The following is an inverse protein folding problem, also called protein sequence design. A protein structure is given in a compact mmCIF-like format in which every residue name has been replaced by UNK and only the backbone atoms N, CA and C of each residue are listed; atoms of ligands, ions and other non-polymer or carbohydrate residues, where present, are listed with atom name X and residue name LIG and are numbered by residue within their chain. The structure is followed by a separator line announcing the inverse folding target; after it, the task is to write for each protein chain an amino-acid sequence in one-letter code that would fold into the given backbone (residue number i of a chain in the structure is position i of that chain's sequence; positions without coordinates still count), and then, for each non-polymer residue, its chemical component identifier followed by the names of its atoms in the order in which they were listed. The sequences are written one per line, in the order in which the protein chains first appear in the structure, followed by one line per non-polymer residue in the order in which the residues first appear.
data_IF_633545507824
#
_entry.id   IF_633545507824
#
_cell.length_a   1.000
_cell.length_b   1.000
_cell.length_c   1.000
_cell.angle_alpha   90.00
_cell.angle_beta   90.00
_cell.angle_gamma   90.00
#
_symmetry.space_group_name_H-M   'P 1'
#
loop_
_entity.id
_entity.type
_entity.pdbx_description
1 polymer ?
#
# COMPACT_ATOMS: atom_id res chain seq x y z
N UNK A 1 0.63 14.13 21.32
CA UNK A 1 -0.02 14.15 19.87
C UNK A 1 -1.13 14.70 19.57
N UNK A 2 -1.72 15.79 19.06
CA UNK A 2 -3.10 16.48 19.01
C UNK A 2 -4.16 15.47 18.68
N UNK A 3 -4.73 14.87 19.24
CA UNK A 3 -6.00 14.11 19.09
C UNK A 3 -7.13 14.62 17.86
N UNK A 4 -6.60 16.12 17.73
CA UNK A 4 -8.18 16.58 17.29
C UNK A 4 -7.42 16.22 15.41
N UNK A 5 -5.84 16.62 15.21
CA UNK A 5 -5.10 16.30 14.18
C UNK A 5 -5.53 14.99 13.44
N UNK A 6 -5.61 13.49 14.34
CA UNK A 6 -5.83 12.53 14.22
C UNK A 6 -6.89 11.95 13.76
N UNK A 7 -8.58 12.68 14.68
CA UNK A 7 -9.18 12.46 13.95
C UNK A 7 -9.90 13.09 12.90
N UNK A 8 -9.49 14.30 12.53
CA UNK A 8 -9.54 15.09 11.39
C UNK A 8 -9.04 14.07 9.83
N UNK A 9 -7.85 13.47 10.31
CA UNK A 9 -7.66 12.39 9.28
C UNK A 9 -7.73 11.70 9.16
N UNK A 10 -8.28 10.55 10.16
CA UNK A 10 -9.49 9.56 9.73
C UNK A 10 -10.30 9.81 9.23
N UNK A 11 -11.07 10.95 9.33
CA UNK A 11 -12.42 11.62 8.51
C UNK A 11 -11.81 11.86 6.95
N UNK A 12 -10.86 12.57 6.84
CA UNK A 12 -10.44 13.18 5.39
C UNK A 12 -10.54 11.53 5.03
N UNK A 13 -10.16 10.54 5.41
CA UNK A 13 -9.92 9.27 4.67
C UNK A 13 -11.86 8.85 4.33
N UNK A 14 -12.62 9.05 4.56
CA UNK A 14 -14.17 9.04 3.95
C UNK A 14 -13.90 10.04 3.23
N UNK A 15 -13.64 10.76 3.39
CA UNK A 15 -14.13 12.06 2.01
C UNK A 15 -13.38 12.37 0.68
N UNK A 16 -12.10 12.23 0.96
CA UNK A 16 -11.22 12.38 0.01
C UNK A 16 -11.01 10.86 -0.59
N UNK A 17 -10.88 10.59 -1.87
CA UNK A 17 -10.40 9.37 -2.53
C UNK A 17 -9.44 9.57 -2.87
N UNK A 18 -8.22 8.55 -2.37
CA UNK A 18 -6.74 8.54 -3.03
C UNK A 18 -6.21 9.60 -3.45
N UNK A 19 -5.03 10.24 -3.48
CA UNK A 19 -4.72 10.68 -4.72
C UNK A 19 -5.25 12.25 -4.75
N UNK A 20 -6.57 12.98 -4.27
CA UNK A 20 -7.76 13.53 -4.36
C UNK A 20 -6.82 14.65 -4.95
N UNK A 21 -6.48 15.82 -5.78
CA UNK A 21 -5.31 17.03 -5.63
C UNK A 21 -5.75 18.08 -4.67
N UNK A 22 -7.18 17.97 -4.71
CA UNK A 22 -7.56 19.47 -4.55
C UNK A 22 -7.64 19.23 -2.85
N UNK A 23 -7.81 17.70 -2.01
CA UNK A 23 -7.88 17.64 -1.10
C UNK A 23 -6.52 17.65 -0.38
N UNK A 24 -5.79 16.99 -0.87
CA UNK A 24 -4.24 16.89 -0.38
C UNK A 24 -3.74 18.83 -0.62
N UNK A 25 -4.17 19.39 -1.86
CA UNK A 25 -3.28 20.93 -1.03
C UNK A 25 -4.62 21.48 -0.33
N UNK A 26 -5.99 21.06 0.23
CA UNK A 26 -6.19 21.23 1.39
C UNK A 26 -5.48 21.17 2.67
N UNK A 27 -5.47 20.27 2.64
CA UNK A 27 -4.45 19.25 3.75
C UNK A 27 -2.83 20.09 3.85
N UNK A 28 -1.92 19.65 2.78
CA UNK A 28 -1.02 20.62 2.57
C UNK A 28 -0.75 22.16 3.57
N UNK A 29 -1.74 22.92 2.76
CA UNK A 29 -2.10 24.24 3.29
C UNK A 29 -2.56 24.79 4.43
N UNK A 30 -3.63 24.05 4.98
CA UNK A 30 -4.06 24.09 6.28
C UNK A 30 -4.30 23.37 7.53
N UNK A 31 -3.59 22.09 7.12
CA UNK A 31 -3.57 21.42 7.97
C UNK A 31 -4.89 20.49 7.91
N UNK A 32 -4.79 19.45 8.47
CA UNK A 32 -6.09 18.16 8.61
C UNK A 32 -7.35 18.92 8.90
N UNK A 33 -7.19 19.63 10.45
CA UNK A 33 -8.59 20.14 11.23
C UNK A 33 -8.75 21.12 10.15
N UNK A 34 -8.31 21.90 9.39
CA UNK A 34 -9.00 22.94 8.67
C UNK A 34 -9.32 22.61 7.49
N UNK A 35 -8.41 21.83 6.89
CA UNK A 35 -9.07 21.09 5.72
C UNK A 35 -10.73 20.37 5.78
N UNK A 36 -10.60 19.39 6.72
CA UNK A 36 -12.31 19.02 7.10
C UNK A 36 -13.21 19.81 7.21
N UNK A 37 -12.68 20.82 8.03
CA UNK A 37 -13.84 21.66 8.23
C UNK A 37 -14.53 22.78 6.90
N UNK A 38 -13.55 22.75 6.40
CA UNK A 38 -13.40 23.50 4.59
C UNK A 38 -14.19 22.15 3.89
N UNK A 39 -13.42 21.14 3.63
CA UNK A 39 -14.13 19.55 3.25
C UNK A 39 -16.30 20.02 3.78
N UNK A 40 -16.48 20.31 4.75
CA UNK A 40 -17.98 19.82 5.20
C UNK A 40 -18.54 21.32 5.10
N UNK A 41 -18.33 22.51 4.83
CA UNK A 41 -18.29 23.57 4.76
C UNK A 41 -18.91 24.65 5.55
N UNK A 42 -17.91 23.64 7.03
CA UNK A 42 -17.99 24.46 8.45
C UNK A 42 -16.74 25.76 8.65
N UNK A 43 -15.81 25.87 7.26
CA UNK A 43 -14.97 26.88 7.01
C UNK A 43 -15.17 27.35 5.67
N UNK A 44 -14.70 28.40 5.06
CA UNK A 44 -14.61 28.88 3.85
C UNK A 44 -12.90 29.32 3.40
N UNK A 45 -12.56 28.45 2.45
CA UNK A 45 -11.46 28.70 1.84
C UNK A 45 -11.26 29.56 0.19
N UNK A 46 -10.26 30.99 0.38
CA UNK A 46 -10.03 31.41 -1.00
C UNK A 46 -9.06 30.66 -1.78
N UNK A 47 -8.87 30.81 -3.18
CA UNK A 47 -8.55 29.99 -3.64
C UNK A 47 -6.74 29.96 -3.61
N UNK A 48 -6.37 29.34 -3.52
CA UNK A 48 -4.56 28.84 -3.21
C UNK A 48 -3.79 27.87 -4.34
N UNK A 49 -2.24 28.49 -4.12
CA UNK A 49 -1.33 27.76 -4.89
C UNK A 49 -1.96 27.86 -6.42
N UNK A 50 -2.19 26.46 -6.79
CA UNK A 50 -2.75 26.01 -7.94
C UNK A 50 -4.02 25.86 -8.36
N UNK A 51 -4.83 25.70 -6.96
CA UNK A 51 -6.44 24.98 -7.08
C UNK A 51 -7.07 26.74 -6.90
N UNK A 52 -7.57 26.63 -8.29
CA UNK A 52 -8.43 27.70 -8.59
C UNK A 52 -10.11 27.54 -7.50
N UNK A 53 -10.87 28.42 -8.04
CA UNK A 53 -12.34 28.78 -7.02
C UNK A 53 -12.87 27.20 -7.95
N UNK A 54 -13.02 27.30 -8.92
CA UNK A 54 -13.55 26.39 -9.71
C UNK A 54 -13.12 24.43 -9.19
N UNK A 55 -12.01 24.54 -8.65
CA UNK A 55 -11.53 22.96 -8.75
C UNK A 55 -12.06 23.21 -6.99
N UNK A 56 -12.42 24.06 -6.63
CA UNK A 56 -12.41 24.12 -4.76
C UNK A 56 -13.86 23.60 -5.00
N UNK A 57 -14.59 24.06 -5.65
CA UNK A 57 -16.02 24.05 -5.57
C UNK A 57 -16.11 22.97 -6.35
N UNK A 58 -15.85 22.67 -6.95
CA UNK A 58 -15.90 20.86 -7.95
C UNK A 58 -15.69 20.15 -6.67
N UNK A 59 -14.48 20.35 -6.06
CA UNK A 59 -13.94 19.28 -5.02
C UNK A 59 -14.97 19.04 -3.58
N UNK A 60 -15.84 20.38 -3.24
CA UNK A 60 -16.66 20.20 -2.28
C UNK A 60 -18.35 19.90 -2.99
N UNK A 61 -18.67 19.86 -4.14
CA UNK A 61 -19.62 19.36 -4.97
C UNK A 61 -18.85 17.47 -4.17
N UNK A 62 -18.05 17.29 -4.78
CA UNK A 62 -17.51 15.83 -4.95
C UNK A 62 -17.68 15.01 -3.37
N UNK A 63 -17.85 15.94 -2.43
CA UNK A 63 -17.38 15.33 -1.23
C UNK A 63 -18.80 15.53 -0.32
N UNK A 64 -19.59 16.57 -0.73
CA UNK A 64 -20.58 16.64 0.04
C UNK A 64 -21.44 15.74 0.13
N UNK A 65 -21.72 14.51 -0.79
CA UNK A 65 -22.05 13.11 -0.29
C UNK A 65 -21.81 12.30 0.78
N UNK A 66 -20.48 12.66 1.23
CA UNK A 66 -20.17 11.94 2.08
C UNK A 66 -19.73 12.44 3.25
N UNK A 67 -20.31 13.86 3.66
CA UNK A 67 -20.02 14.15 4.85
C UNK A 67 -21.20 14.79 5.63
N UNK A 68 -22.40 13.79 5.17
CA UNK A 68 -23.63 13.53 6.55
C UNK A 68 -23.45 12.05 7.07
N UNK A 69 -23.13 12.00 8.25
CA UNK A 69 -22.90 10.71 9.19
C UNK A 69 -21.10 10.28 9.13
N UNK A 70 -19.97 11.82 9.09
CA UNK A 70 -19.27 11.08 9.43
C UNK A 70 -18.71 11.03 10.83
N UNK A 71 -17.94 9.85 11.12
CA UNK A 71 -18.20 9.59 12.63
C UNK A 71 -16.90 8.72 12.66
N UNK A 72 -15.52 9.86 12.64
CA UNK A 72 -14.17 9.51 13.03
C UNK A 72 -13.50 8.55 14.29
N UNK A 73 -14.62 9.00 15.46
CA UNK A 73 -14.20 8.27 16.75
C UNK A 73 -14.84 6.89 16.31
N UNK A 74 -15.93 6.33 15.92
CA UNK A 74 -16.87 5.58 15.16
C UNK A 74 -15.91 4.34 14.79
N UNK A 75 -15.41 5.50 13.52
CA UNK A 75 -14.07 4.45 12.68
C UNK A 75 -12.91 4.05 13.20
N UNK A 76 -12.04 4.84 14.41
CA UNK A 76 -11.07 4.61 15.57
C UNK A 76 -11.55 3.50 16.56
N UNK A 77 -12.70 3.36 16.86
CA UNK A 77 -13.52 2.61 17.83
C UNK A 77 -13.39 1.52 17.05
N UNK A 78 -13.88 0.71 16.02
CA UNK A 78 -14.12 -0.16 15.39
C UNK A 78 -12.54 -0.68 15.01
N UNK A 79 -11.79 -0.14 14.56
CA UNK A 79 -10.50 -0.56 13.92
C UNK A 79 -9.78 -0.85 15.26
N UNK A 80 -9.90 0.13 16.18
CA UNK A 80 -9.32 -0.82 17.66
C UNK A 80 -9.83 -1.47 18.15
N UNK A 81 -11.16 -2.00 18.24
CA UNK A 81 -11.76 -3.19 18.66
C UNK A 81 -11.08 -4.50 17.65
N UNK A 82 -10.83 -4.21 16.64
CA UNK A 82 -10.43 -5.30 15.52
C UNK A 82 -8.60 -5.52 15.64
N UNK A 83 -8.38 -5.18 16.85
CA UNK A 83 -6.41 -5.23 17.08
C UNK A 83 -5.80 -4.08 16.26
N UNK A 84 -6.84 -3.00 16.06
CA UNK A 84 -5.51 -2.46 14.84
C UNK A 84 -5.90 -0.37 15.40
N UNK A 85 -5.25 0.45 14.42
CA UNK A 85 -5.43 1.81 14.50
C UNK A 85 -4.99 2.44 13.33
N UNK A 86 -5.27 3.70 13.54
CA UNK A 86 -4.41 4.99 12.36
C UNK A 86 -3.40 5.31 12.84
N UNK A 87 -2.85 5.33 11.81
CA UNK A 87 -1.12 6.06 12.23
C UNK A 87 -1.28 7.70 11.27
N UNK A 88 -0.55 8.37 11.46
CA UNK A 88 -0.30 9.92 11.17
C UNK A 88 1.04 9.99 10.86
N UNK A 89 1.32 10.93 9.76
CA UNK A 89 2.25 11.37 9.76
C UNK A 89 3.01 11.95 10.93
N UNK A 90 2.57 12.81 11.48
CA UNK A 90 3.34 12.86 12.76
C UNK A 90 3.69 11.39 14.10
N UNK A 91 3.35 10.40 14.18
CA UNK A 91 3.37 9.06 14.30
C UNK A 91 4.89 8.65 14.29
N UNK A 92 5.42 8.23 15.36
CA UNK A 92 6.80 7.59 15.50
C UNK A 92 6.74 6.00 14.76
N UNK A 93 5.52 5.45 14.34
CA UNK A 93 5.60 4.44 13.31
C UNK A 93 5.25 4.56 12.23
N UNK A 94 5.21 5.80 11.76
CA UNK A 94 4.88 6.47 10.78
C UNK A 94 5.98 5.71 9.44
N UNK A 95 5.74 5.01 8.54
CA UNK A 95 6.43 4.61 7.81
C UNK A 95 7.27 5.58 7.21
N UNK A 96 8.41 5.46 7.22
CA UNK A 96 9.14 6.68 6.42
C UNK A 96 9.48 6.75 4.96
N UNK A 97 9.81 5.16 4.17
CA UNK A 97 9.17 5.59 2.49
C UNK A 97 7.95 6.38 1.76
N UNK A 98 6.85 6.64 2.75
CA UNK A 98 5.53 6.80 2.31
C UNK A 98 5.42 8.38 1.91
N UNK A 99 6.91 9.34 2.72
CA UNK A 99 6.79 10.56 2.60
C UNK A 99 7.82 10.88 1.27
N UNK A 100 8.15 9.79 0.62
CA UNK A 100 8.56 10.07 -0.60
C UNK A 100 7.45 9.85 -2.05
N UNK A 101 6.17 9.65 -1.73
CA UNK A 101 5.28 9.70 -2.64
C UNK A 101 5.31 11.05 -2.60
N UNK A 102 4.23 11.68 -3.81
CA UNK A 102 4.18 12.62 -3.88
C UNK A 102 2.34 12.97 -3.09
N UNK A 103 1.82 11.92 -3.15
CA UNK A 103 0.37 11.31 -3.11
C UNK A 103 0.50 10.65 -1.75
N UNK A 104 1.96 11.30 -0.84
CA UNK A 104 1.52 10.33 0.62
C UNK A 104 -0.21 10.28 1.40
N UNK A 105 -0.47 8.97 1.68
CA UNK A 105 -1.69 8.80 2.49
C UNK A 105 -2.25 9.80 3.32
N UNK A 106 -3.10 10.44 3.48
CA UNK A 106 -3.71 11.30 4.86
C UNK A 106 -3.17 10.87 6.01
N UNK A 107 -3.51 8.95 6.00
CA UNK A 107 -3.28 8.54 7.34
C UNK A 107 -3.09 6.85 7.08
N UNK A 108 -2.47 6.26 7.67
CA UNK A 108 -2.50 4.43 7.54
C UNK A 108 -3.54 3.73 8.31
N UNK A 109 -4.42 2.69 8.03
CA UNK A 109 -5.08 2.15 8.80
C UNK A 109 -4.09 0.52 9.11
N UNK A 110 -4.47 0.57 10.29
CA UNK A 110 -3.89 -1.30 10.09
C UNK A 110 -3.81 -1.81 11.38
N UNK A 111 -3.64 -3.24 11.16
CA UNK A 111 -3.88 -4.50 12.27
C UNK A 111 -3.34 -5.27 12.45
N UNK A 112 -2.74 -5.76 13.40
CA UNK A 112 -1.77 -6.52 13.42
C UNK A 112 -0.99 -6.19 14.32
N UNK A 113 0.37 -6.63 14.85
CA UNK A 113 1.34 -6.75 15.86
C UNK A 113 2.47 -4.96 15.30
N UNK A 114 2.45 -4.14 15.92
CA UNK A 114 2.67 -3.11 15.51
C UNK A 114 4.50 -2.33 16.02
N UNK A 115 4.08 -3.39 17.04
CA UNK A 115 5.23 -2.93 18.28
C UNK A 115 7.06 -2.70 17.87
N UNK A 116 6.88 -3.67 17.00
CA UNK A 116 8.39 -3.17 16.22
C UNK A 116 8.42 -2.37 14.64
N UNK A 117 7.10 -1.52 14.64
CA UNK A 117 6.82 -0.55 13.92
C UNK A 117 7.16 -1.12 11.92
N UNK A 118 6.59 -0.13 11.53
CA UNK A 118 6.69 -0.54 10.12
C UNK A 118 8.22 -0.53 9.41
N UNK A 119 9.07 -1.46 8.87
CA UNK A 119 10.82 -1.70 8.57
C UNK A 119 10.55 -0.31 7.61
N UNK A 120 12.15 0.18 7.64
CA UNK A 120 12.38 1.54 6.46
C UNK A 120 12.60 0.32 5.29
N UNK A 121 12.24 1.11 4.28
CA UNK A 121 12.54 0.58 2.63
C UNK A 121 13.23 -0.26 2.30
N UNK A 122 15.02 -0.03 2.79
CA UNK A 122 16.40 -0.64 2.85
C UNK A 122 15.87 -2.22 3.52
N UNK A 123 14.99 -2.49 4.17
CA UNK A 123 14.65 -3.96 4.72
C UNK A 123 13.21 -4.70 4.05
N UNK A 124 12.63 -4.31 3.40
CA UNK A 124 11.62 -4.27 2.52
C UNK A 124 11.79 -4.62 0.90
N UNK A 125 11.17 -5.88 0.49
CA UNK A 125 11.14 -5.93 -0.86
C UNK A 125 9.69 -6.48 -0.84
N UNK A 126 9.21 -5.68 -2.25
CA UNK A 126 7.71 -6.06 -2.92
C UNK A 126 7.83 -7.15 -3.53
N UNK A 127 6.90 -8.31 -3.45
CA UNK A 127 6.85 -8.82 -4.41
C UNK A 127 5.27 -9.04 -5.11
N UNK A 128 5.42 -8.43 -6.18
CA UNK A 128 4.18 -8.99 -7.26
C UNK A 128 3.92 -9.06 -8.08
N UNK A 129 2.56 -9.87 -8.67
CA UNK A 129 2.18 -10.43 -10.06
C UNK A 129 1.06 -10.25 -10.16
N UNK A 130 0.74 -12.02 -11.02
CA UNK A 130 -0.19 -11.91 -11.46
C UNK A 130 -1.58 -12.63 -10.43
N UNK A 131 -2.52 -12.24 -10.61
CA UNK A 131 -3.25 -13.26 -9.63
C UNK A 131 -3.88 -14.45 -10.19
N UNK A 132 -3.25 -14.82 -11.49
CA UNK A 132 -3.96 -16.34 -12.24
C UNK A 132 -2.42 -16.78 -12.46
N UNK A 133 -1.43 -16.78 -11.61
CA UNK A 133 -0.21 -17.34 -11.35
C UNK A 133 0.36 -18.42 -11.91
N UNK A 134 0.74 -18.71 -12.32
CA UNK A 134 1.37 -20.20 -13.46
C UNK A 134 2.20 -20.76 -11.83
N UNK A 135 2.48 -22.70 -12.50
CA UNK A 135 3.08 -23.30 -10.84
C UNK A 135 4.46 -22.42 -10.80
N UNK A 136 5.44 -22.50 -11.95
CA UNK A 136 6.29 -21.97 -12.26
C UNK A 136 6.04 -20.32 -11.24
N UNK A 137 5.61 -19.39 -11.63
CA UNK A 137 5.13 -18.17 -10.77
C UNK A 137 5.42 -18.76 -9.21
N UNK A 138 4.25 -19.55 -8.93
CA UNK A 138 4.15 -19.75 -7.63
C UNK A 138 4.89 -20.66 -6.97
N UNK A 139 5.77 -21.39 -7.58
CA UNK A 139 7.28 -21.78 -7.25
C UNK A 139 8.48 -20.98 -6.70
N UNK A 140 8.53 -20.04 -7.68
CA UNK A 140 9.54 -18.87 -7.37
C UNK A 140 9.51 -17.77 -6.92
N UNK A 141 8.26 -17.81 -6.70
CA UNK A 141 7.93 -16.40 -5.47
C UNK A 141 7.89 -16.87 -3.98
N UNK A 142 7.83 -18.34 -4.07
CA UNK A 142 7.70 -19.10 -3.18
C UNK A 142 9.11 -18.90 -2.24
N UNK A 143 10.05 -19.34 -3.17
CA UNK A 143 11.79 -19.56 -2.86
C UNK A 143 12.28 -18.40 -2.90
N UNK A 144 11.87 -17.13 -3.69
CA UNK A 144 12.25 -15.83 -3.12
C UNK A 144 11.84 -15.16 -2.17
N UNK A 145 10.55 -15.11 -1.96
CA UNK A 145 9.79 -15.03 -0.31
C UNK A 145 10.09 -15.49 0.64
N UNK A 146 10.89 -16.88 0.94
CA UNK A 146 11.02 -17.70 1.80
C UNK A 146 12.74 -16.76 1.99
N UNK A 147 13.45 -17.20 1.27
CA UNK A 147 14.70 -16.80 1.28
C UNK A 147 15.06 -15.22 1.47
N UNK A 148 14.51 -14.37 1.60
CA UNK A 148 14.26 -13.11 1.90
C UNK A 148 13.64 -13.17 3.65
N UNK A 149 12.49 -13.57 3.72
CA UNK A 149 12.14 -13.62 5.15
C UNK A 149 13.29 -14.26 5.87
N UNK A 150 14.00 -15.35 5.47
CA UNK A 150 15.12 -16.19 6.17
C UNK A 150 16.48 -14.52 6.56
N UNK A 151 16.59 -14.05 5.75
CA UNK A 151 17.14 -13.21 5.98
C UNK A 151 16.59 -12.09 6.47
N UNK A 152 15.68 -11.85 7.31
CA UNK A 152 15.01 -10.87 7.73
C UNK A 152 14.59 -9.61 7.42
N UNK A 153 14.65 -9.71 6.02
CA UNK A 153 14.07 -8.77 5.00
C UNK A 153 12.31 -9.11 4.69
N UNK A 154 11.58 -8.00 5.14
CA UNK A 154 9.97 -8.06 5.14
C UNK A 154 9.55 -7.66 3.34
N UNK A 155 8.92 -9.38 3.54
CA UNK A 155 7.95 -9.34 2.24
C UNK A 155 6.85 -8.60 2.31
N UNK A 156 6.37 -7.15 1.24
CA UNK A 156 5.36 -6.58 0.98
C UNK A 156 4.71 -6.75 -0.17
N UNK A 157 3.01 -7.46 -0.38
CA UNK A 157 2.52 -7.54 -0.91
C UNK A 157 0.95 -7.49 -1.11
N UNK A 158 0.42 -7.72 -1.74
CA UNK A 158 -0.66 -7.41 -2.44
C UNK A 158 -2.12 -7.90 -1.52
N UNK A 159 -1.69 -9.35 -0.67
CA UNK A 159 -2.45 -9.99 -0.41
C UNK A 159 -4.01 -10.42 -1.51
N UNK A 160 -3.57 -9.74 -2.80
CA UNK A 160 -4.57 -10.48 -3.73
C UNK A 160 -4.17 -11.99 -3.97
N UNK A 161 -5.13 -12.70 -5.00
CA UNK A 161 -4.45 -14.54 -4.88
C UNK A 161 -3.31 -14.23 -6.26
N UNK A 162 -3.04 -15.80 -6.41
CA UNK A 162 -1.87 -15.56 -7.23
C UNK A 162 -0.68 -15.45 -6.39
N UNK A 163 0.35 -14.51 -7.08
CA UNK A 163 1.51 -14.16 -6.52
C UNK A 163 1.77 -13.79 -5.79
N UNK A 164 0.68 -12.53 -5.27
CA UNK A 164 0.36 -11.79 -3.62
C UNK A 164 0.55 -13.02 -2.57
N UNK A 165 -0.32 -13.89 -2.51
CA UNK A 165 -0.77 -15.00 -1.78
C UNK A 165 0.17 -16.08 -1.37
N UNK A 166 0.75 -16.11 -2.72
CA UNK A 166 2.56 -16.78 -2.34
C UNK A 166 3.65 -16.40 -1.74
N UNK A 167 3.93 -15.12 -2.09
CA UNK A 167 4.71 -14.35 -1.38
C UNK A 167 4.56 -14.47 0.01
N UNK A 168 2.99 -14.04 0.77
CA UNK A 168 2.63 -14.22 2.12
C UNK A 168 3.63 -15.39 3.05
N UNK A 169 2.79 -16.62 2.32
CA UNK A 169 2.41 -17.75 2.59
C UNK A 169 4.30 -18.02 3.17
N UNK A 170 4.63 -17.81 1.92
CA UNK A 170 6.37 -18.53 1.83
C UNK A 170 7.18 -17.77 2.68
N UNK A 171 6.86 -16.36 2.61
CA UNK A 171 7.68 -15.07 3.99
C UNK A 171 6.93 -15.71 5.58
N UNK A 172 5.95 -15.79 5.61
CA UNK A 172 5.42 -16.45 7.10
C UNK A 172 6.33 -17.95 7.61
N UNK A 173 6.29 -18.87 6.33
CA UNK A 173 7.26 -19.91 6.72
C UNK A 173 8.57 -19.55 6.79
N UNK A 174 9.38 -18.59 6.35
CA UNK A 174 10.65 -18.83 5.87
C UNK A 174 11.08 -17.74 7.80
N UNK A 175 9.91 -17.17 8.27
CA UNK A 175 10.04 -16.16 9.65
C UNK A 175 11.51 -16.69 10.07
N UNK A 176 12.82 -15.40 10.38
CA UNK A 176 13.35 -15.42 11.67
C UNK A 176 13.77 -13.95 11.73
N UNK A 177 14.28 -13.85 13.34
CA UNK A 177 14.00 -12.54 14.06
C UNK A 177 13.06 -12.44 14.36
N UNK A 178 12.92 -10.97 15.03
CA UNK A 178 11.53 -10.00 15.72
C UNK A 178 11.14 -9.07 14.95
N UNK A 179 11.14 -9.13 13.71
CA UNK A 179 10.71 -8.33 12.80
C UNK A 179 9.41 -8.79 11.94
N UNK A 180 8.23 -7.73 11.12
CA UNK A 180 7.19 -9.08 10.90
C UNK A 180 7.66 -9.19 9.42
N UNK A 181 7.91 -10.73 9.14
CA UNK A 181 8.28 -11.30 8.54
C UNK A 181 7.02 -10.80 6.74
N UNK A 182 5.62 -10.34 6.63
CA UNK A 182 5.48 -10.09 5.77
C UNK A 182 4.29 -8.73 6.21
N UNK A 183 4.13 -7.80 5.40
CA UNK A 183 3.14 -7.20 5.43
C UNK A 183 2.20 -6.67 4.09
N UNK A 184 0.79 -6.96 4.12
CA UNK A 184 0.11 -6.75 3.63
C UNK A 184 -0.62 -5.67 3.25
N UNK A 185 -0.86 -4.66 1.96
CA UNK A 185 -1.64 -3.75 1.65
C UNK A 185 -3.34 -4.19 1.67
N UNK A 186 -4.17 -3.33 1.51
CA UNK A 186 -5.49 -4.06 1.33
C UNK A 186 -5.82 -2.62 0.38
N UNK A 187 -6.70 -2.84 -0.68
CA UNK A 187 -7.38 -2.06 -1.31
C UNK A 187 -8.86 -1.45 -0.87
N UNK A 188 -9.21 -1.89 0.55
CA UNK A 188 -10.27 -1.97 0.99
C UNK A 188 -10.09 -1.54 2.66
N UNK A 189 -11.77 -1.41 3.32
CA UNK A 189 -11.53 -1.27 4.67
C UNK A 189 -10.78 -2.62 5.55
N UNK A 190 -10.09 -2.65 6.69
CA UNK A 190 -9.02 -3.50 7.17
C UNK A 190 -10.18 -4.62 8.32
N UNK A 191 -11.71 -3.85 7.98
CA UNK A 191 -12.42 -4.41 8.96
C UNK A 191 -13.54 -5.82 7.86
N UNK A 192 -12.90 -5.70 6.99
CA UNK A 192 -13.73 -7.36 6.07
C UNK A 192 -12.24 -7.80 4.81
N UNK A 193 -11.40 -8.82 4.90
CA UNK A 193 -10.70 -9.49 4.61
C UNK A 193 -10.89 -9.45 2.84
N UNK A 194 -10.74 -9.20 1.97
CA UNK A 194 -10.20 -9.48 0.32
C UNK A 194 -9.06 -9.79 0.27
N UNK A 195 -9.51 -10.46 -0.78
CA UNK A 195 -10.74 -11.68 -1.25
C UNK A 195 -10.70 -12.19 0.05
N UNK A 196 -11.83 -13.04 0.01
CA UNK A 196 -12.30 -13.59 1.15
C UNK A 196 -11.49 -15.18 1.45
N UNK A 197 -11.38 -15.76 0.10
CA UNK A 197 -10.14 -17.02 -0.01
C UNK A 197 -9.40 -16.74 0.70
N UNK A 198 -8.37 -15.82 0.92
CA UNK A 198 -7.08 -15.80 1.74
C UNK A 198 -7.71 -15.18 3.30
N UNK A 199 -8.52 -15.08 4.04
CA UNK A 199 -8.86 -14.56 5.55
C UNK A 199 -8.05 -15.10 6.48
N UNK A 200 -7.96 -16.41 6.05
CA UNK A 200 -6.82 -16.95 6.58
C UNK A 200 -5.75 -16.84 6.70
N UNK A 201 -5.42 -16.78 5.57
CA UNK A 201 -3.70 -16.31 5.45
C UNK A 201 -3.47 -14.39 5.95
N UNK A 202 -4.83 -13.77 5.84
CA UNK A 202 -4.82 -12.45 6.59
C UNK A 202 -5.19 -12.68 7.80
N UNK A 203 -5.42 -13.46 8.76
CA UNK A 203 -5.16 -13.72 9.68
C UNK A 203 -3.99 -13.87 10.37
N UNK A 204 -2.92 -15.01 9.81
CA UNK A 204 -1.48 -15.58 9.92
C UNK A 204 -0.82 -14.17 9.46
N UNK A 205 -1.04 -13.74 9.12
CA UNK A 205 -0.23 -12.44 8.73
C UNK A 205 -0.28 -11.26 9.81
N UNK A 206 -1.29 -10.49 10.28
CA UNK A 206 -2.01 -10.01 11.65
C UNK A 206 -0.91 -10.59 12.77
N UNK A 207 -0.77 -11.94 12.70
CA UNK A 207 -0.36 -12.69 14.18
C UNK A 207 1.06 -12.59 14.40
N UNK A 208 1.86 -12.06 12.90
CA UNK A 208 2.97 -11.88 13.18
C UNK A 208 3.73 -10.52 12.31
N UNK A 209 2.78 -9.99 11.75
CA UNK A 209 2.77 -9.10 10.91
C UNK A 209 1.51 -8.03 11.06
N UNK A 210 1.49 -6.81 9.74
CA UNK A 210 0.42 -6.08 9.62
C UNK A 210 -0.53 -6.44 8.42
N UNK A 211 -1.08 -5.75 8.50
CA UNK A 211 -2.14 -5.34 7.49
C UNK A 211 -2.72 -4.06 7.12
N UNK A 212 -2.81 -3.03 6.54
CA UNK A 212 -2.24 -1.98 5.97
C UNK A 212 -3.64 -1.43 4.91
N UNK A 213 -3.78 -0.33 5.16
CA UNK A 213 -5.05 0.29 4.03
C UNK A 213 -5.27 1.70 4.31
N UNK A 214 -5.45 2.68 2.96
CA UNK A 214 -5.46 3.68 2.97
C UNK A 214 -6.95 4.04 3.21
N UNK A 215 -7.57 3.02 3.48
CA UNK A 215 -9.35 3.25 3.18
C UNK A 215 -9.89 2.94 4.81
N UNK A 216 -10.81 3.99 4.98
CA UNK A 216 -11.53 3.31 6.27
C UNK A 216 -12.33 2.38 6.48
N UNK A 217 -12.63 1.87 7.75
CA UNK A 217 -13.41 0.87 7.99
C UNK A 217 -15.02 0.75 7.06
N UNK A 218 -15.27 -0.87 6.44
CA UNK A 218 -16.61 -0.51 5.88
C UNK A 218 -16.10 -0.01 4.25
N UNK A 219 -14.89 0.61 3.92
CA UNK A 219 -14.55 0.78 2.54
C UNK A 219 -14.53 -0.67 1.84
N UNK A 220 -15.60 -0.14 0.39
CA UNK A 220 -15.03 -1.67 -0.58
C UNK A 220 -13.72 -1.26 -1.60
N UNK A 221 -13.17 -2.78 -1.97
CA UNK A 221 -12.27 -2.48 -2.84
C UNK A 221 -12.59 -2.24 -4.12
N UNK A 222 -12.55 -1.33 -4.89
CA UNK A 222 -12.57 -0.88 -5.97
C UNK A 222 -11.49 -1.08 -6.99
N UNK A 223 -11.91 -0.93 -8.23
CA UNK A 223 -10.89 -1.06 -9.41
C UNK A 223 -10.04 -0.14 -9.23
N UNK A 224 -9.95 1.50 -9.33
CA UNK A 224 -9.44 2.63 -8.81
C UNK A 224 -8.25 1.95 -7.54
N UNK A 225 -8.99 1.86 -6.34
CA UNK A 225 -8.78 1.59 -4.90
C UNK A 225 -7.12 0.25 -5.16
N UNK A 226 -7.55 -0.03 -5.99
CA UNK A 226 -6.30 -1.42 -6.43
C UNK A 226 -5.20 -1.37 -7.40
N UNK A 227 -5.40 0.35 -8.01
CA UNK A 227 -3.95 0.80 -8.33
C UNK A 227 -3.69 1.54 -7.47
N UNK A 228 -4.54 2.34 -6.82
CA UNK A 228 -3.75 3.48 -6.20
C UNK A 228 -2.63 3.01 -5.00
N UNK A 229 -3.32 1.75 -4.37
CA UNK A 229 -3.10 0.79 -3.24
C UNK A 229 -1.21 0.71 -3.79
N UNK A 230 -1.26 0.38 -5.48
CA UNK A 230 0.22 -0.23 -5.44
C UNK A 230 1.34 1.03 -5.30
N UNK A 231 1.14 2.04 -4.98
CA UNK A 231 2.15 3.15 -4.76
C UNK A 231 2.54 2.89 -3.17
N UNK A 232 1.64 2.80 -2.50
CA UNK A 232 2.08 2.40 -1.01
C UNK A 232 2.84 1.18 -1.01
N UNK A 233 2.74 0.06 -1.80
CA UNK A 233 3.57 -1.20 -2.02
C UNK A 233 4.76 -0.74 -2.05
N UNK A 234 5.21 0.00 -3.15
CA UNK A 234 5.89 0.15 -3.92
C UNK A 234 6.92 1.68 -2.98
N UNK A 235 6.46 2.33 -2.20
CA UNK A 235 6.92 3.01 -1.32
C UNK A 235 7.22 2.48 0.33
N UNK A 236 6.40 1.19 0.36
CA UNK A 236 7.22 0.48 1.32
C UNK A 236 8.24 -0.27 1.45
N UNK A 237 8.84 -0.57 0.40
CA UNK A 237 9.91 -1.42 -0.04
C UNK A 237 11.04 -0.58 -1.05
N UNK A 238 12.12 -1.21 -0.75
CA UNK A 238 13.63 -0.63 -1.35
C UNK A 238 13.82 -0.94 -2.89
N UNK A 239 12.75 -2.11 -3.13
CA UNK A 239 13.12 -3.20 -4.26
C UNK A 239 11.84 -3.70 -4.85
N UNK A 240 10.96 -2.87 -5.75
CA UNK A 240 10.07 -3.96 -6.32
C UNK A 240 10.42 -4.72 -6.74
N UNK A 241 9.47 -6.35 -7.00
CA UNK A 241 10.21 -7.48 -7.81
C UNK A 241 8.76 -7.77 -8.95
N UNK A 242 8.39 -7.72 -10.30
CA UNK A 242 7.31 -8.53 -10.74
C UNK A 242 7.79 -9.88 -10.78
N UNK A 243 7.11 -10.74 -10.15
CA UNK A 243 7.64 -12.12 -10.45
C UNK A 243 6.75 -12.81 -12.02
N UNK A 244 5.53 -12.47 -12.28
CA UNK A 244 4.51 -12.49 -13.36
C UNK A 244 3.74 -11.48 -13.72
N UNK A 245 3.61 -11.15 -14.61
CA UNK A 245 2.48 -9.87 -15.58
C UNK A 245 2.52 -10.58 -16.85
N UNK A 246 1.12 -10.44 -16.88
CA UNK A 246 0.77 -10.17 -18.48
C UNK A 246 0.99 -8.56 -18.50
N UNK A 247 0.26 -8.44 -19.59
CA UNK A 247 1.14 -6.86 -20.73
C UNK A 247 0.17 -6.32 -20.10
N UNK A 248 -1.05 -6.14 -19.52
CA UNK A 248 -1.77 -5.17 -18.74
C UNK A 248 -1.86 -5.66 -17.48
N UNK A 249 -1.20 -6.16 -16.89
CA UNK A 249 -1.75 -6.71 -15.16
C UNK A 249 -1.09 -5.43 -14.52
N UNK A 250 -1.90 -5.23 -13.29
CA UNK A 250 -1.94 -4.15 -12.01
C UNK A 250 -0.48 -4.61 -11.43
N UNK A 251 0.32 -5.28 -11.64
CA UNK A 251 1.74 -5.41 -11.10
C UNK A 251 3.00 -4.55 -11.92
N UNK A 252 2.36 -3.59 -12.97
CA UNK A 252 3.30 -3.37 -13.65
C UNK A 252 2.87 -1.81 -13.38
N UNK A 253 1.58 -1.54 -12.55
CA UNK A 253 1.52 -0.37 -12.24
C UNK A 253 2.27 -0.02 -10.88
N UNK A 254 2.73 -1.10 -10.04
CA UNK A 254 3.24 -1.03 -8.85
C UNK A 254 4.56 -0.52 -8.79
N UNK A 255 5.52 -1.77 -10.42
CA UNK A 255 6.88 -1.33 -10.81
C UNK A 255 7.05 0.33 -11.14
N UNK A 256 5.76 0.97 -11.83
CA UNK A 256 6.05 2.55 -12.24
C UNK A 256 6.31 3.61 -11.13
N UNK A 257 4.87 2.61 -9.71
CA UNK A 257 5.44 3.40 -8.96
C UNK A 257 6.54 3.64 -8.15
N UNK A 258 7.19 2.49 -7.79
CA UNK A 258 8.66 2.26 -7.45
C UNK A 258 10.01 2.82 -8.62
N UNK A 259 8.98 2.92 -10.25
CA UNK A 259 10.28 3.58 -10.50
C UNK A 259 9.80 5.46 -10.49
N UNK A 260 9.17 5.81 -10.22
CA UNK A 260 8.79 7.16 -10.07
C UNK A 260 9.15 7.94 -8.78
N UNK A 261 9.41 7.07 -7.47
CA UNK A 261 10.28 7.21 -6.40
C UNK A 261 11.27 6.93 -6.42
N UNK A 262 12.09 6.90 -7.44
CA UNK A 262 13.47 6.25 -7.23
C UNK A 262 13.79 4.63 -6.76
N UNK A 263 12.72 4.05 -6.73
CA UNK A 263 13.15 2.33 -5.88
C UNK A 263 13.55 1.92 -7.17
N UNK A 264 14.52 0.50 -7.15
CA UNK A 264 14.96 -0.18 -7.67
C UNK A 264 13.41 -1.28 -8.12
N UNK A 265 13.22 -1.42 -9.31
CA UNK A 265 12.72 -2.38 -10.15
C UNK A 265 13.32 -3.69 -10.40
N UNK A 266 12.49 -4.96 -10.46
CA UNK A 266 13.22 -5.92 -10.65
C UNK A 266 12.01 -7.10 -11.15
N UNK A 267 12.26 -7.49 -12.28
CA UNK A 267 11.47 -8.63 -12.64
C UNK A 267 12.26 -10.26 -12.96
N UNK A 268 11.51 -10.98 -12.67
CA UNK A 268 11.81 -12.51 -12.85
C UNK A 268 11.48 -13.03 -14.26
N UNK A 269 12.44 -13.20 -14.88
CA UNK A 269 12.20 -13.82 -15.97
C UNK A 269 11.56 -15.28 -16.28
N UNK A 270 10.70 -15.47 -18.07
CA UNK A 270 10.23 -16.71 -17.72
C UNK A 270 9.91 -16.61 -19.12
N UNK A 271 8.80 -18.09 -19.45
CA UNK A 271 8.75 -18.86 -20.68
C UNK A 271 8.70 -17.83 -21.80
N UNK A 272 8.57 -17.47 -22.81
CA UNK A 272 8.25 -16.62 -24.22
C UNK A 272 7.10 -16.99 -24.43
N UNK A 273 6.77 -18.29 -24.28
CA UNK A 273 4.91 -18.87 -24.46
C UNK A 273 4.09 -18.88 -23.43
N UNK A 274 4.63 -18.09 -22.52
CA UNK A 274 4.14 -17.76 -21.71
C UNK A 274 2.68 -16.75 -21.64
N UNK A 275 1.89 -16.24 -21.76
CA UNK A 275 1.38 -15.32 -21.65
C UNK A 275 1.55 -13.98 -19.99
N UNK A 276 1.79 -14.66 -19.54
CA UNK A 276 1.98 -14.61 -17.57
C UNK A 276 3.26 -13.44 -17.66
N UNK A 277 4.13 -13.85 -18.52
CA UNK A 277 5.53 -13.70 -18.80
C UNK A 277 5.82 -12.18 -19.31
N UNK A 278 4.71 -11.73 -20.49
CA UNK A 278 5.16 -10.66 -21.54
C UNK A 278 5.46 -9.18 -20.81
N UNK A 279 5.02 -8.91 -19.89
CA UNK A 279 5.16 -7.96 -18.94
C UNK A 279 6.16 -8.29 -18.03
N UNK A 280 7.07 -8.91 -17.57
CA UNK A 280 8.16 -9.21 -17.61
C UNK A 280 9.09 -8.58 -18.21
N UNK A 281 9.15 -9.60 -19.50
CA UNK A 281 9.89 -9.38 -20.64
C UNK A 281 9.32 -7.85 -21.05
N UNK A 282 8.61 -7.28 -20.97
CA UNK A 282 8.87 -5.63 -20.90
C UNK A 282 9.10 -4.59 -20.77
N UNK A 283 9.65 -5.20 -18.84
CA UNK A 283 10.41 -4.10 -18.08
C UNK A 283 11.83 -4.40 -18.08
N UNK A 284 11.48 -5.83 -18.74
CA UNK A 284 13.80 -5.98 -18.81
C UNK A 284 13.96 -5.45 -20.17
N UNK A 285 12.98 -5.95 -21.09
CA UNK A 285 13.54 -5.01 -22.38
C UNK A 285 13.63 -3.04 -22.27
N UNK A 286 13.01 -2.63 -21.74
CA UNK A 286 12.83 -1.34 -21.76
C UNK A 286 14.16 -0.55 -20.56
N UNK A 287 14.60 -1.48 -20.02
CA UNK A 287 15.90 -1.55 -19.10
C UNK A 287 15.04 -0.68 -17.69
N UNK A 288 14.05 -0.92 -17.51
CA UNK A 288 13.61 -0.44 -16.43
C UNK A 288 13.19 -1.71 -15.19
N UNK A 289 13.61 -2.89 -15.54
CA UNK A 289 13.83 -3.95 -13.95
C UNK A 289 14.86 -4.75 -14.33
N UNK A 290 15.64 -4.78 -13.18
CA UNK A 290 17.03 -5.54 -13.24
C UNK A 290 16.27 -6.91 -13.28
N UNK A 291 17.39 -7.92 -14.07
CA UNK A 291 16.82 -9.52 -14.15
C UNK A 291 16.70 -10.54 -12.43
N UNK A 292 16.02 -11.05 -12.29
CA UNK A 292 16.45 -11.24 -11.07
C UNK A 292 16.07 -13.37 -11.07
N UNK A 293 16.89 -13.50 -10.31
CA UNK A 293 15.99 -15.32 -10.20
C UNK A 293 15.79 -16.03 -8.90
N UNK A 294 16.62 -15.32 -7.84
CA UNK A 294 16.25 -15.83 -6.38
C UNK A 294 16.30 -14.30 -5.63
N UNK A 295 16.14 -14.82 -4.22
CA UNK A 295 16.16 -14.16 -3.16
C UNK A 295 17.89 -12.97 -2.87
N UNK A 296 19.09 -14.06 -3.22
CA UNK A 296 19.70 -13.22 -2.96
C UNK A 296 20.24 -12.04 -3.89
N UNK A 297 19.69 -12.22 -5.38
CA UNK A 297 20.11 -11.44 -6.01
C UNK A 297 19.14 -9.80 -5.93
N UNK A 298 18.11 -10.71 -4.99
CA UNK A 298 16.83 -9.14 -4.76
C UNK A 298 17.43 -8.51 -3.25
N UNK A 299 18.35 -9.55 -2.48
CA UNK A 299 19.16 -9.25 -1.43
C UNK A 299 20.24 -7.73 -1.89
N UNK A 300 21.07 -8.37 -2.85
CA UNK A 300 22.32 -7.51 -3.57
C UNK A 300 21.62 -6.18 -3.63
N UNK A 301 20.58 -6.00 -4.41
CA UNK A 301 19.65 -5.08 -5.42
C UNK A 301 19.38 -4.05 -4.45
N UNK A 302 18.99 -4.37 -2.89
CA UNK A 302 18.49 -4.19 -2.17
C UNK A 302 19.61 -3.13 -1.41
N UNK A 303 20.13 -3.43 -0.89
CA UNK A 303 21.64 -3.28 -0.09
C UNK A 303 22.82 -1.77 -1.43
N UNK A 304 22.01 -1.88 -2.61
CA UNK A 304 23.17 -1.34 -3.46
C UNK A 304 22.17 0.41 -3.31
#
# INVERSE_FOLDING_TARGET
MNNDNRAARAALTRLFEPADPVGRALVAKHGAPDALKIATGALRAEPFWDVTSEDLAEGLRRWAPRAPGLDPAADLGIIKGLGGGFLTPDDGHWPAGLNDLPDAPYGLWYRGTIDNGIPAPSRCVALTGSRDSTSYGAAVTGDIAYGLAQRGICVISGLAYGIDAHAHRAALAGVQGDGPATIAVLAGGLDRDYPSGNADLAAAIRANGLTLSEQPPGSAPTRSRFLDRGRIIAALAGVTCVVEARWRSGALNTAHHAETIARHVAAVPGSVYSANSAGCHRLLKEGTAALVTDAAELAELLAS
#
